data_IF_637857109528
#
_entry.id   IF_637857109528
#
_cell.length_a   1.000
_cell.length_b   1.000
_cell.length_c   1.000
_cell.angle_alpha   90.00
_cell.angle_beta   90.00
_cell.angle_gamma   90.00
#
_symmetry.space_group_name_H-M   'P 1'
#
loop_
_entity.id
_entity.type
_entity.pdbx_description
1 polymer ?
#
# COMPACT_ATOMS: atom_id res chain seq x y z
N UNK A 1 12.56 -13.95 -7.11
CA UNK A 1 12.92 -13.41 -8.80
C UNK A 1 12.11 -12.33 -9.15
N UNK A 2 11.31 -11.80 -9.01
CA UNK A 2 10.49 -10.71 -9.35
C UNK A 2 11.06 -9.32 -9.18
N UNK A 3 12.19 -9.24 -8.58
CA UNK A 3 12.34 -7.94 -7.67
C UNK A 3 13.63 -7.18 -9.40
N UNK A 4 14.00 -8.33 -9.94
CA UNK A 4 15.34 -8.19 -10.51
C UNK A 4 15.00 -7.76 -12.27
N UNK A 5 13.60 -7.87 -12.44
CA UNK A 5 13.09 -8.35 -13.67
C UNK A 5 13.98 -6.63 -14.43
N UNK A 6 13.12 -5.78 -14.23
CA UNK A 6 13.99 -4.21 -14.90
C UNK A 6 15.44 -4.26 -14.98
N UNK A 7 15.84 -4.79 -13.97
CA UNK A 7 17.67 -5.14 -14.01
C UNK A 7 18.09 -6.16 -14.74
N UNK A 8 17.32 -6.90 -15.14
CA UNK A 8 17.78 -8.32 -16.15
C UNK A 8 17.36 -7.94 -17.21
N UNK A 9 16.04 -6.68 -17.63
CA UNK A 9 16.00 -6.72 -19.13
C UNK A 9 17.00 -5.41 -19.07
N UNK A 10 17.01 -3.89 -18.81
CA UNK A 10 18.46 -3.53 -18.87
C UNK A 10 20.22 -4.03 -19.18
N UNK A 11 20.16 -5.46 -18.08
CA UNK A 11 21.20 -6.16 -18.72
C UNK A 11 21.60 -6.43 -19.84
N UNK A 12 20.35 -7.02 -20.51
CA UNK A 12 20.14 -7.77 -21.61
C UNK A 12 19.79 -6.51 -22.41
N UNK A 13 19.59 -5.62 -22.59
CA UNK A 13 19.42 -4.64 -23.21
C UNK A 13 21.35 -4.45 -23.24
N UNK A 14 21.80 -3.69 -22.66
CA UNK A 14 23.39 -3.62 -22.31
C UNK A 14 23.92 -4.26 -22.77
N UNK A 15 24.06 -5.41 -22.45
CA UNK A 15 24.82 -6.86 -23.52
C UNK A 15 24.47 -6.79 -25.22
N UNK A 16 23.42 -6.54 -25.15
CA UNK A 16 23.07 -6.38 -26.77
C UNK A 16 23.49 -5.15 -27.64
N UNK A 17 23.23 -3.73 -26.96
CA UNK A 17 24.03 -3.04 -27.61
C UNK A 17 25.45 -3.04 -27.89
N UNK A 18 26.07 -3.59 -26.47
CA UNK A 18 27.93 -3.78 -26.44
C UNK A 18 28.03 -4.90 -27.74
N UNK A 19 27.44 -5.71 -28.04
CA UNK A 19 27.43 -6.91 -28.60
C UNK A 19 27.23 -6.47 -30.23
N UNK A 20 26.31 -5.31 -30.18
CA UNK A 20 25.79 -4.67 -31.64
C UNK A 20 27.01 -3.60 -32.33
N UNK A 21 27.35 -2.95 -31.01
CA UNK A 21 28.67 -2.16 -31.42
C UNK A 21 29.59 -2.77 -31.38
N UNK A 22 30.04 -4.05 -31.03
CA UNK A 22 31.19 -4.76 -31.57
C UNK A 22 31.09 -5.54 -33.17
N UNK A 23 29.99 -5.76 -33.28
CA UNK A 23 29.67 -6.13 -34.67
C UNK A 23 29.88 -4.92 -35.54
N UNK A 24 29.10 -4.58 -35.43
CA UNK A 24 28.88 -3.41 -36.60
C UNK A 24 30.23 -2.38 -36.46
N UNK A 25 31.21 -2.48 -35.52
CA UNK A 25 32.02 -1.57 -35.27
C UNK A 25 32.34 -0.39 -35.33
N UNK A 26 30.62 -0.02 -34.27
CA UNK A 26 30.32 1.27 -34.26
C UNK A 26 30.27 1.93 -32.78
N UNK A 27 31.66 2.66 -32.66
CA UNK A 27 31.87 3.57 -31.78
C UNK A 27 30.55 4.58 -30.86
N UNK A 28 29.61 3.48 -30.15
CA UNK A 28 28.47 4.16 -29.37
C UNK A 28 28.64 6.08 -29.06
N UNK A 29 29.74 6.18 -28.33
CA UNK A 29 29.86 7.07 -27.84
C UNK A 29 30.81 8.37 -28.50
N UNK A 30 31.79 7.49 -29.65
CA UNK A 30 32.02 8.25 -30.72
C UNK A 30 30.78 9.00 -31.60
N UNK A 31 29.72 7.97 -31.83
CA UNK A 31 28.84 8.30 -32.66
C UNK A 31 27.78 9.44 -31.83
N UNK A 32 27.55 9.57 -30.43
CA UNK A 32 27.02 10.26 -30.00
C UNK A 32 27.33 11.67 -29.94
N UNK A 33 28.71 11.85 -29.75
CA UNK A 33 30.08 12.60 -29.63
C UNK A 33 29.27 13.85 -31.08
N UNK A 34 29.75 13.16 -31.99
CA UNK A 34 29.54 13.04 -33.29
C UNK A 34 27.97 13.84 -33.85
N UNK A 35 26.92 13.14 -33.80
CA UNK A 35 25.74 13.61 -33.15
C UNK A 35 25.34 14.57 -32.83
N UNK A 36 26.54 15.07 -31.30
CA UNK A 36 26.08 16.43 -30.81
C UNK A 36 26.37 17.32 -31.06
N UNK A 37 28.05 17.01 -31.79
CA UNK A 37 28.59 17.74 -32.77
C UNK A 37 27.60 18.41 -34.00
N UNK A 38 26.95 17.60 -34.44
CA UNK A 38 26.17 18.00 -35.45
C UNK A 38 25.04 18.73 -35.01
N UNK A 39 24.36 18.81 -34.12
CA UNK A 39 23.65 19.39 -33.16
C UNK A 39 24.14 20.69 -32.44
N UNK A 40 25.26 21.34 -32.58
CA UNK A 40 25.70 22.33 -31.87
C UNK A 40 25.54 23.31 -33.37
N UNK A 41 25.46 22.83 -34.19
CA UNK A 41 25.36 24.38 -35.59
C UNK A 41 23.89 24.45 -35.47
N UNK A 42 22.99 23.84 -34.15
CA UNK A 42 21.47 24.37 -34.10
C UNK A 42 21.06 24.98 -32.97
N UNK A 43 22.40 24.80 -31.96
CA UNK A 43 22.43 25.34 -30.72
C UNK A 43 21.63 24.43 -29.43
N UNK A 44 21.18 23.05 -29.61
CA UNK A 44 19.90 22.51 -29.31
C UNK A 44 21.00 21.97 -28.38
N UNK A 45 22.47 21.48 -28.59
CA UNK A 45 23.18 20.75 -27.12
C UNK A 45 22.92 21.59 -25.72
N UNK A 46 22.93 22.88 -26.12
CA UNK A 46 22.72 23.52 -24.75
C UNK A 46 21.59 22.91 -23.76
N UNK A 47 20.41 22.90 -24.20
CA UNK A 47 19.05 21.89 -24.06
C UNK A 47 19.23 20.91 -23.73
N UNK A 48 19.99 20.07 -24.28
CA UNK A 48 19.95 18.26 -24.07
C UNK A 48 20.78 17.80 -22.82
N UNK A 49 21.11 18.32 -22.06
CA UNK A 49 22.16 18.41 -20.87
C UNK A 49 21.21 19.04 -19.63
N UNK A 50 20.43 20.27 -19.94
CA UNK A 50 19.66 20.64 -18.69
C UNK A 50 17.86 19.39 -18.87
N UNK A 51 17.58 19.06 -20.08
CA UNK A 51 16.64 17.56 -20.52
C UNK A 51 16.93 16.50 -19.39
N UNK A 52 18.31 15.78 -20.27
CA UNK A 52 18.35 15.12 -19.07
C UNK A 52 18.61 14.41 -17.96
N UNK A 53 19.25 16.24 -17.36
CA UNK A 53 19.41 16.16 -15.69
C UNK A 53 17.92 16.39 -15.44
N UNK A 54 16.73 16.50 -15.75
CA UNK A 54 15.37 16.99 -15.50
C UNK A 54 14.29 15.76 -15.28
N UNK A 55 14.66 14.64 -16.70
CA UNK A 55 14.05 13.57 -17.15
C UNK A 55 14.78 12.37 -16.33
N UNK A 56 16.08 12.68 -15.48
CA UNK A 56 16.86 11.35 -14.44
C UNK A 56 15.59 12.04 -13.16
N UNK A 57 15.79 13.12 -12.88
CA UNK A 57 14.99 13.43 -11.19
C UNK A 57 13.25 13.20 -11.09
N UNK A 58 13.20 13.51 -12.99
CA UNK A 58 11.55 13.29 -12.79
C UNK A 58 11.05 11.51 -12.64
N UNK A 59 12.15 10.88 -13.09
CA UNK A 59 11.82 9.70 -13.47
C UNK A 59 11.96 8.65 -11.61
N UNK A 60 13.09 9.75 -11.34
CA UNK A 60 13.32 9.03 -9.75
C UNK A 60 12.55 9.48 -8.84
N UNK A 61 11.89 10.54 -8.96
CA UNK A 61 10.57 10.96 -8.24
C UNK A 61 9.10 10.07 -8.67
N UNK A 62 9.24 9.82 -9.99
CA UNK A 62 7.82 9.28 -9.91
C UNK A 62 8.06 7.40 -9.84
N UNK A 63 9.55 7.13 -9.23
CA UNK A 63 9.71 5.71 -8.53
C UNK A 63 9.30 5.79 -7.55
N UNK A 64 10.07 6.97 -7.04
CA UNK A 64 9.47 6.88 -5.64
C UNK A 64 7.96 7.44 -5.49
N UNK A 65 7.32 7.82 -5.87
CA UNK A 65 5.96 7.96 -5.45
C UNK A 65 5.04 6.92 -5.89
N UNK A 66 5.15 5.96 -6.77
CA UNK A 66 4.73 4.74 -7.15
C UNK A 66 5.12 4.01 -5.82
N UNK A 67 6.38 3.40 -5.50
CA UNK A 67 6.24 2.96 -4.15
C UNK A 67 5.48 3.53 -2.87
N UNK A 68 5.85 4.60 -3.28
CA UNK A 68 5.23 5.13 -2.01
C UNK A 68 3.29 4.67 -1.66
N UNK A 69 2.80 5.27 -2.91
CA UNK A 69 1.57 4.54 -3.08
C UNK A 69 0.97 3.00 -3.37
N UNK A 70 1.65 2.57 -3.18
CA UNK A 70 1.56 1.06 -3.36
C UNK A 70 2.01 0.79 -1.96
N UNK A 71 2.82 0.91 -1.23
CA UNK A 71 2.96 1.09 0.46
C UNK A 71 1.48 1.47 1.17
N UNK A 72 0.74 2.28 0.49
CA UNK A 72 -0.39 2.97 1.36
C UNK A 72 -1.53 1.76 0.87
N UNK A 73 -1.89 1.30 -0.03
CA UNK A 73 -2.52 0.47 -0.60
C UNK A 73 -2.65 -0.81 0.05
N UNK A 74 -1.30 -1.27 0.08
CA UNK A 74 -0.94 -2.33 0.76
C UNK A 74 -1.44 -2.21 2.58
N UNK A 75 -1.14 -1.06 2.81
CA UNK A 75 -1.62 -0.70 4.22
C UNK A 75 -3.16 -0.53 4.28
N UNK A 76 -3.88 -0.24 3.53
CA UNK A 76 -5.00 -0.52 3.79
C UNK A 76 -5.70 -1.58 3.38
N UNK A 77 -5.11 -2.54 2.80
CA UNK A 77 -5.51 -4.02 2.80
C UNK A 77 -5.25 -4.59 3.62
N UNK A 78 -4.46 -4.78 4.65
CA UNK A 78 -3.56 -5.40 5.71
C UNK A 78 -4.98 -4.72 6.57
N UNK A 79 -5.03 -3.44 7.09
CA UNK A 79 -5.74 -3.35 8.14
C UNK A 79 -7.45 -3.76 7.49
N UNK A 80 -8.11 -3.45 6.37
CA UNK A 80 -9.54 -4.08 6.57
C UNK A 80 -9.49 -5.71 6.66
N UNK A 81 -8.51 -6.51 6.08
CA UNK A 81 -8.15 -8.12 6.61
C UNK A 81 -8.01 -8.01 8.20
N UNK A 82 -7.34 -7.35 8.37
CA UNK A 82 -7.37 -7.32 10.20
C UNK A 82 -8.83 -7.36 10.69
N UNK A 83 -9.41 -5.69 10.83
CA UNK A 83 -10.82 -5.60 11.19
C UNK A 83 -11.87 -6.88 10.63
N UNK A 84 -11.43 -7.28 9.39
CA UNK A 84 -12.81 -8.22 9.05
C UNK A 84 -12.65 -9.75 9.60
N UNK A 85 -11.04 -9.83 10.03
CA UNK A 85 -10.82 -11.15 11.03
C UNK A 85 -11.09 -10.85 12.43
N UNK A 86 -11.25 -9.69 12.92
CA UNK A 86 -11.41 -8.99 14.40
C UNK A 86 -13.15 -9.12 14.29
N UNK A 87 -14.00 -8.94 13.31
CA UNK A 87 -15.33 -8.91 13.49
C UNK A 87 -15.60 -10.77 13.21
N UNK A 88 -15.04 -11.51 12.74
CA UNK A 88 -14.76 -12.55 12.57
C UNK A 88 -14.85 -13.55 14.06
N UNK A 89 -13.88 -13.12 14.81
CA UNK A 89 -13.16 -13.09 16.19
C UNK A 89 -14.56 -12.93 17.04
N UNK A 90 -14.90 -12.06 16.77
CA UNK A 90 -15.30 -10.84 18.15
C UNK A 90 -16.72 -11.84 17.57
N UNK A 91 -17.38 -11.78 16.46
CA UNK A 91 -18.65 -12.16 16.48
C UNK A 91 -19.06 -13.63 16.84
N UNK A 92 -17.85 -14.47 16.31
CA UNK A 92 -17.67 -16.06 17.55
C UNK A 92 -17.75 -15.91 19.25
N UNK A 93 -17.14 -15.03 19.61
CA UNK A 93 -16.78 -14.54 20.87
C UNK A 93 -18.54 -14.50 21.35
N UNK A 94 -18.92 -13.21 20.88
CA UNK A 94 -20.67 -12.82 20.98
C UNK A 94 -21.47 -14.53 21.11
N UNK A 95 -21.00 -14.99 19.92
CA UNK A 95 -22.05 -16.09 19.90
C UNK A 95 -21.75 -17.07 20.96
N UNK A 96 -20.97 -17.58 21.58
CA UNK A 96 -20.56 -18.26 22.66
C UNK A 96 -20.90 -17.60 23.96
N UNK A 97 -21.07 -15.96 24.51
CA UNK A 97 -21.86 -15.30 25.40
C UNK A 97 -22.96 -15.44 25.60
N UNK A 98 -23.30 -15.54 24.30
CA UNK A 98 -25.13 -15.99 24.34
C UNK A 98 -25.62 -17.21 24.78
N UNK A 99 -24.93 -17.78 24.99
CA UNK A 99 -24.67 -19.23 25.91
C UNK A 99 -24.94 -19.36 27.58
N UNK A 100 -24.42 -18.37 27.49
CA UNK A 100 -23.90 -17.69 28.90
C UNK A 100 -24.76 -17.08 29.96
N UNK A 101 -25.63 -15.53 28.91
CA UNK A 101 -26.55 -15.21 28.67
C UNK A 101 -28.06 -16.22 28.96
N UNK A 102 -28.06 -17.02 28.37
CA UNK A 102 -28.94 -18.25 28.60
C UNK A 102 -28.97 -19.08 29.88
N UNK A 103 -27.60 -18.87 30.91
CA UNK A 103 -27.95 -20.21 31.60
C UNK A 103 -28.34 -19.00 32.97
N UNK A 104 -27.86 -17.66 32.79
CA UNK A 104 -27.69 -17.19 33.67
C UNK A 104 -29.33 -16.77 33.61
N UNK A 105 -30.15 -16.41 32.17
CA UNK A 105 -31.82 -16.45 32.37
C UNK A 105 -32.42 -17.55 32.91
N UNK A 106 -31.70 -18.53 33.06
CA UNK A 106 -32.08 -20.10 33.37
C UNK A 106 -32.50 -20.37 35.14
N UNK A 107 -31.44 -19.53 35.78
CA UNK A 107 -30.87 -19.75 36.87
C UNK A 107 -31.55 -18.93 37.78
N UNK A 108 -32.33 -19.72 38.69
CA UNK A 108 -33.42 -19.16 39.41
C UNK A 108 -32.99 -18.12 40.70
N UNK A 109 -33.40 -16.82 40.72
CA UNK A 109 -32.52 -15.79 41.68
C UNK A 109 -31.57 -15.25 41.07
N UNK A 110 -31.30 -15.44 39.75
CA UNK A 110 -30.22 -14.38 39.15
C UNK A 110 -30.64 -12.62 39.15
N UNK A 111 -30.09 -11.93 39.03
CA UNK A 111 -30.20 -10.26 38.93
C UNK A 111 -30.59 -10.10 37.47
N UNK A 112 -31.73 -9.79 37.25
CA UNK A 112 -32.17 -9.04 35.73
C UNK A 112 -31.10 -7.76 35.14
N UNK A 113 -30.59 -7.48 36.28
CA UNK A 113 -29.93 -5.79 36.28
C UNK A 113 -28.37 -6.17 35.61
N UNK A 114 -28.27 -7.49 35.64
CA UNK A 114 -26.88 -8.11 35.50
C UNK A 114 -27.17 -8.74 33.83
N UNK A 115 -28.04 -8.91 33.14
CA UNK A 115 -28.38 -9.42 32.40
C UNK A 115 -28.78 -8.36 31.15
N UNK A 116 -29.57 -7.18 31.84
CA UNK A 116 -29.44 -5.63 31.09
C UNK A 116 -28.46 -4.93 30.72
N UNK A 117 -27.20 -5.42 31.57
CA UNK A 117 -25.75 -4.64 31.47
C UNK A 117 -25.04 -5.79 30.45
N UNK A 118 -25.04 -6.88 30.21
CA UNK A 118 -24.47 -7.96 29.55
C UNK A 118 -25.12 -7.36 28.20
N UNK A 119 -26.33 -7.08 28.07
CA UNK A 119 -27.14 -6.82 26.54
C UNK A 119 -26.05 -5.61 25.97
N UNK A 120 -25.85 -4.41 27.01
CA UNK A 120 -25.73 -3.57 26.51
C UNK A 120 -24.00 -2.97 26.19
N UNK A 121 -23.38 -4.07 27.15
CA UNK A 121 -21.93 -4.53 26.79
C UNK A 121 -21.81 -4.51 24.86
N UNK A 122 -22.98 -6.15 24.84
CA UNK A 122 -22.96 -6.40 23.96
C UNK A 122 -23.25 -5.71 22.27
N UNK A 123 -24.44 -5.01 22.88
CA UNK A 123 -24.65 -3.58 21.65
C UNK A 123 -23.47 -2.71 21.08
N UNK A 124 -22.79 -2.32 22.04
CA UNK A 124 -21.76 -1.79 22.40
C UNK A 124 -20.66 -1.89 21.69
N UNK A 125 -19.85 -3.27 22.18
CA UNK A 125 -18.91 -3.77 21.29
C UNK A 125 -19.28 -3.79 19.91
N UNK A 126 -20.58 -4.43 19.09
CA UNK A 126 -20.99 -4.64 18.14
C UNK A 126 -20.76 -3.44 17.15
N UNK A 127 -21.64 -1.94 17.73
CA UNK A 127 -21.50 -0.61 17.35
C UNK A 127 -20.01 -0.50 17.22
N UNK A 128 -18.76 -0.56 17.71
CA UNK A 128 -17.48 -0.33 17.64
C UNK A 128 -16.72 -0.93 16.63
N UNK A 129 -17.50 -2.44 16.59
CA UNK A 129 -16.87 -3.05 15.70
C UNK A 129 -17.09 -2.79 13.91
N UNK A 130 -18.59 -2.35 13.84
CA UNK A 130 -18.95 -1.73 12.66
C UNK A 130 -18.42 -0.54 12.26
N UNK A 131 -18.09 0.30 13.03
CA UNK A 131 -17.57 1.50 13.05
C UNK A 131 -15.95 1.47 12.41
N UNK A 132 -15.59 0.26 13.23
CA UNK A 132 -14.16 -0.14 13.07
C UNK A 132 -14.00 -0.04 11.17
N UNK A 133 -14.74 -1.00 10.93
CA UNK A 133 -15.10 -1.62 9.71
C UNK A 133 -15.21 -0.56 8.72
N UNK A 134 -15.59 0.50 8.68
CA UNK A 134 -16.00 1.60 7.81
C UNK A 134 -14.56 2.65 7.63
N UNK A 135 -14.01 2.22 8.08
CA UNK A 135 -12.62 3.25 8.17
C UNK A 135 -11.78 3.00 6.80
N UNK A 136 -12.07 4.12 6.04
CA UNK A 136 -11.65 4.28 4.39
C UNK A 136 -10.34 4.65 4.23
N UNK A 137 -9.52 6.13 5.39
CA UNK A 137 -8.79 6.31 5.29
C UNK A 137 -7.58 5.17 6.49
N UNK A 138 -6.38 5.00 6.19
CA UNK A 138 -6.27 4.34 7.66
C UNK A 138 -5.10 4.91 8.07
N UNK A 139 -5.37 6.20 8.95
CA UNK A 139 -4.43 6.74 10.07
C UNK A 139 -4.66 6.43 11.29
N UNK A 140 -3.59 6.90 12.46
CA UNK A 140 -3.38 6.59 13.30
C UNK A 140 -5.02 7.39 14.19
N UNK A 141 -5.09 8.47 13.98
CA UNK A 141 -6.42 9.51 14.47
C UNK A 141 -7.31 8.64 13.63
N UNK A 142 -7.47 8.27 12.61
CA UNK A 142 -9.36 7.95 11.91
C UNK A 142 -9.34 6.78 12.65
N UNK A 143 -8.16 5.95 12.85
CA UNK A 143 -9.07 4.40 14.23
C UNK A 143 -9.47 5.00 15.34
N UNK A 144 -8.57 5.74 15.77
CA UNK A 144 -8.98 5.99 17.60
C UNK A 144 -10.06 6.97 16.98
N UNK A 145 -10.65 8.00 16.07
CA UNK A 145 -11.91 8.56 16.15
C UNK A 145 -13.30 7.73 16.10
N UNK A 146 -13.03 6.47 15.12
CA UNK A 146 -13.71 5.57 14.57
C UNK A 146 -14.34 4.74 15.83
N UNK A 147 -13.48 4.66 17.02
CA UNK A 147 -13.69 3.65 18.34
C UNK A 147 -14.51 4.80 19.38
N UNK A 148 -14.05 5.70 19.43
CA UNK A 148 -14.48 6.20 20.01
C UNK A 148 -15.83 6.81 20.85
N UNK A 149 -15.91 6.59 22.25
CA UNK A 149 -17.73 6.46 22.75
C UNK A 149 -17.89 7.60 22.48
N UNK A 150 -19.40 8.01 22.12
CA UNK A 150 -20.11 8.73 22.04
C UNK A 150 -20.83 9.24 23.18
#
# INVERSE_FOLDING_TARGET
MKNYKLTIIGAVCALLVYLGSMVFKVELFELLLELLDELEHLEIDELIIPLLVFITFFVADSVRRSRADRIAKEKVKIYQAMVQSTHHVLNNLLNQMLFVKMKAEDTPGFDPEVIDIYDKIVEDAETQIHALSNVTTVSEESIHDSVRPK
#
